data_IF_408504503071
#
_entry.id   IF_408504503071
#
_cell.length_a   1.000
_cell.length_b   1.000
_cell.length_c   1.000
_cell.angle_alpha   90.00
_cell.angle_beta   90.00
_cell.angle_gamma   90.00
#
_symmetry.space_group_name_H-M   'P 1'
#
loop_
_entity.id
_entity.type
_entity.pdbx_description
1 polymer ?
#
# COMPACT_ATOMS: atom_id res chain seq x y z
N UNK A 1 42.84 -14.28 -18.48
CA UNK A 1 42.14 -14.98 -17.73
C UNK A 1 41.40 -14.01 -16.85
N UNK A 2 40.70 -13.11 -16.45
CA UNK A 2 40.45 -12.76 -15.58
C UNK A 2 39.04 -11.97 -15.39
N UNK A 3 38.54 -12.29 -16.34
CA UNK A 3 36.62 -11.94 -16.99
C UNK A 3 36.26 -12.29 -15.51
N UNK A 4 36.50 -12.25 -14.24
CA UNK A 4 35.42 -13.19 -13.52
C UNK A 4 35.38 -11.97 -11.88
N UNK A 5 35.54 -11.15 -12.10
CA UNK A 5 35.19 -10.59 -10.89
C UNK A 5 33.62 -9.64 -10.83
N UNK A 6 32.78 -10.22 -11.54
CA UNK A 6 31.48 -9.51 -11.53
C UNK A 6 30.38 -10.34 -10.92
N UNK A 7 30.97 -10.92 -10.16
CA UNK A 7 30.21 -12.03 -8.78
C UNK A 7 29.56 -10.80 -7.81
N UNK A 8 28.93 -9.67 -8.15
CA UNK A 8 28.12 -8.74 -7.23
C UNK A 8 27.20 -9.47 -6.90
N UNK A 9 27.14 -10.70 -5.69
CA UNK A 9 26.49 -11.34 -5.36
C UNK A 9 25.57 -9.98 -4.42
N UNK A 10 24.14 -9.22 -5.10
CA UNK A 10 23.48 -8.37 -4.56
C UNK A 10 22.75 -9.08 -3.78
N UNK A 11 22.81 -9.83 -2.63
CA UNK A 11 21.70 -10.15 -1.80
C UNK A 11 20.66 -9.40 -1.72
N UNK A 12 19.51 -9.06 -1.72
CA UNK A 12 18.37 -8.16 -1.64
C UNK A 12 18.13 -8.19 -0.09
N UNK A 13 18.72 -8.92 0.74
CA UNK A 13 18.43 -8.66 2.40
C UNK A 13 19.51 -7.83 2.60
N UNK A 14 20.10 -6.74 1.46
CA UNK A 14 21.28 -5.85 2.77
C UNK A 14 20.71 -4.25 2.46
N UNK A 15 19.91 -4.21 1.71
CA UNK A 15 19.53 -2.75 1.65
C UNK A 15 18.69 -2.35 3.04
N UNK A 16 18.46 -3.28 4.04
CA UNK A 16 17.68 -3.18 5.49
C UNK A 16 18.14 -2.55 6.48
N UNK A 17 19.41 -1.40 5.84
CA UNK A 17 20.18 -0.72 7.06
C UNK A 17 20.93 0.91 6.31
N UNK A 18 20.33 1.22 5.30
CA UNK A 18 21.12 2.33 4.40
C UNK A 18 19.93 3.49 4.56
N UNK A 19 19.10 3.33 4.66
CA UNK A 19 17.59 4.29 4.91
C UNK A 19 17.57 4.81 5.98
N UNK A 20 16.67 6.20 6.18
CA UNK A 20 17.08 6.60 7.53
C UNK A 20 15.69 5.58 8.40
N UNK A 21 15.42 5.38 9.57
CA UNK A 21 14.60 4.34 10.34
C UNK A 21 13.11 4.78 10.12
N UNK A 22 12.84 6.10 10.26
CA UNK A 22 11.38 6.53 10.11
C UNK A 22 10.52 6.33 8.88
N UNK A 23 11.84 5.80 7.84
CA UNK A 23 11.30 5.34 5.99
C UNK A 23 10.39 4.24 5.64
N UNK A 24 10.61 2.77 6.37
CA UNK A 24 9.63 2.05 6.76
C UNK A 24 8.45 2.18 7.17
N UNK A 25 7.97 2.92 8.43
CA UNK A 25 6.92 3.52 9.54
C UNK A 25 6.14 4.66 8.68
N UNK A 26 6.80 5.36 7.65
CA UNK A 26 5.91 6.40 6.60
C UNK A 26 5.82 5.70 5.42
N UNK A 27 6.47 4.32 5.20
CA UNK A 27 5.87 3.79 3.87
C UNK A 27 4.29 3.06 3.69
N UNK A 28 4.54 2.45 4.94
CA UNK A 28 3.45 1.50 5.17
C UNK A 28 2.17 3.22 5.94
N UNK A 29 2.33 4.06 6.49
CA UNK A 29 1.68 4.88 6.45
C UNK A 29 1.17 5.66 5.32
N UNK A 30 2.13 6.26 4.38
CA UNK A 30 1.29 6.59 3.44
C UNK A 30 0.66 5.66 2.75
N UNK A 31 0.95 4.39 2.44
CA UNK A 31 0.20 3.12 1.43
C UNK A 31 -1.22 3.51 1.80
N UNK A 32 -1.69 3.09 3.06
CA UNK A 32 -2.47 2.70 4.27
C UNK A 32 -3.58 4.48 3.56
N UNK A 33 -2.77 5.89 3.96
CA UNK A 33 -3.49 6.50 3.99
C UNK A 33 -4.21 6.94 2.27
N UNK A 34 -3.10 6.83 1.50
CA UNK A 34 -3.76 6.80 0.50
C UNK A 34 -5.01 5.93 0.00
N UNK A 35 -5.03 4.75 0.14
CA UNK A 35 -6.12 3.44 -0.12
C UNK A 35 -7.21 4.53 1.16
N UNK A 36 -7.15 5.47 1.47
CA UNK A 36 -8.59 5.90 2.39
C UNK A 36 -8.81 7.46 1.99
N UNK A 37 -7.80 8.25 1.74
CA UNK A 37 -7.73 9.32 1.32
C UNK A 37 -8.46 9.83 -0.31
N UNK A 38 -7.63 8.99 -1.37
CA UNK A 38 -7.74 8.46 -2.69
C UNK A 38 -9.71 8.02 -3.20
N UNK A 39 -10.12 7.08 -2.94
CA UNK A 39 -11.58 7.07 -2.79
C UNK A 39 -12.44 7.93 -2.05
N UNK A 40 -12.04 8.77 -1.24
CA UNK A 40 -13.13 9.68 -0.07
C UNK A 40 -13.44 11.18 -1.21
N UNK A 41 -11.93 11.52 -1.44
CA UNK A 41 -11.59 12.77 -2.26
C UNK A 41 -12.18 12.51 -3.77
N UNK A 42 -12.22 10.95 -4.47
CA UNK A 42 -13.04 10.45 -5.92
C UNK A 42 -14.22 10.68 -5.52
N UNK A 43 -14.88 10.38 -4.43
CA UNK A 43 -16.82 10.25 -4.12
C UNK A 43 -16.92 11.83 -3.64
N UNK A 44 -16.25 12.40 -2.97
CA UNK A 44 -16.62 13.85 -2.64
C UNK A 44 -16.81 14.74 -4.24
N UNK A 45 -16.03 14.97 -4.99
CA UNK A 45 -15.50 15.42 -6.61
C UNK A 45 -16.72 14.58 -7.25
N UNK A 46 -16.60 13.64 -7.48
CA UNK A 46 -17.57 12.67 -8.18
C UNK A 46 -19.02 12.66 -7.80
N UNK A 47 -19.70 12.95 -6.35
CA UNK A 47 -20.90 13.12 -5.74
C UNK A 47 -21.50 14.00 -6.64
N UNK A 48 -20.41 15.50 -5.99
CA UNK A 48 -21.18 16.50 -6.05
C UNK A 48 -21.45 16.69 -7.67
N UNK A 49 -20.52 16.45 -8.56
CA UNK A 49 -20.59 17.07 -9.46
C UNK A 49 -21.88 16.06 -10.89
N UNK A 50 -21.96 14.83 -10.26
CA UNK A 50 -22.94 14.06 -10.69
C UNK A 50 -24.42 14.98 -9.68
N UNK A 51 -24.77 14.95 -8.68
CA UNK A 51 -25.49 15.59 -8.15
C UNK A 51 -26.33 17.07 -8.76
N UNK A 52 -25.08 17.78 -9.08
CA UNK A 52 -25.01 19.25 -9.82
C UNK A 52 -25.63 18.52 -10.98
N UNK A 53 -25.33 17.78 -11.94
CA UNK A 53 -25.48 17.64 -13.41
C UNK A 53 -26.85 16.93 -13.30
N UNK A 54 -27.57 16.21 -12.39
CA UNK A 54 -29.13 15.71 -12.19
C UNK A 54 -30.04 16.70 -11.46
N UNK A 55 -29.62 17.73 -11.18
CA UNK A 55 -30.10 18.61 -9.69
C UNK A 55 -31.16 17.73 -9.05
N UNK A 56 -30.46 16.58 -8.60
CA UNK A 56 -31.25 16.07 -7.35
C UNK A 56 -30.48 16.24 -5.84
N UNK A 57 -31.41 16.18 -5.01
CA UNK A 57 -31.16 16.30 -3.51
C UNK A 57 -29.91 15.37 -3.41
N UNK A 58 -29.20 15.73 -2.67
CA UNK A 58 -27.59 14.44 -2.56
C UNK A 58 -27.99 13.13 -2.09
N UNK A 59 -28.43 12.27 -3.16
CA UNK A 59 -28.35 10.95 -3.45
C UNK A 59 -27.41 10.06 -3.97
N UNK A 60 -27.07 11.01 -5.41
CA UNK A 60 -25.39 10.77 -5.82
C UNK A 60 -24.17 10.49 -4.88
N UNK A 61 -24.49 11.37 -4.15
CA UNK A 61 -23.09 11.62 -2.92
C UNK A 61 -22.91 10.50 -2.03
N UNK A 62 -24.57 10.13 -1.57
CA UNK A 62 -24.34 9.17 -0.93
C UNK A 62 -24.21 7.99 -1.25
N UNK A 63 -24.50 7.92 -2.22
CA UNK A 63 -24.24 6.19 -3.11
C UNK A 63 -22.65 6.50 -3.23
N UNK A 64 -22.14 7.25 -3.58
CA UNK A 64 -21.07 7.43 -4.12
C UNK A 64 -19.76 7.18 -2.60
N UNK A 65 -20.19 7.68 -1.53
CA UNK A 65 -19.54 7.93 -0.70
C UNK A 65 -19.61 6.09 -0.03
N UNK A 66 -20.88 5.59 0.30
CA UNK A 66 -20.96 4.32 0.51
C UNK A 66 -19.91 3.09 -0.80
N UNK A 67 -20.20 3.47 -2.17
CA UNK A 67 -19.25 2.91 -2.89
C UNK A 67 -17.67 3.03 -2.49
N UNK A 68 -17.16 4.40 -2.38
CA UNK A 68 -16.10 4.89 -1.80
C UNK A 68 -15.49 3.92 -0.69
N UNK A 69 -16.41 3.89 0.32
CA UNK A 69 -16.26 3.21 1.29
C UNK A 69 -16.11 1.68 1.12
N UNK A 70 -16.81 0.99 0.23
CA UNK A 70 -16.45 -0.24 -0.09
C UNK A 70 -14.90 -0.63 -0.69
N UNK A 71 -14.35 0.65 -1.38
CA UNK A 71 -13.85 0.18 -2.38
C UNK A 71 -12.13 0.34 -1.75
N UNK A 72 -12.56 1.59 -0.25
CA UNK A 72 -11.27 1.79 0.45
C UNK A 72 -10.88 0.36 1.16
N UNK A 73 -12.36 -0.30 1.92
CA UNK A 73 -12.41 -1.24 2.84
C UNK A 73 -11.41 -2.30 2.07
N UNK A 74 -11.91 -2.69 0.77
CA UNK A 74 -10.87 -3.90 0.03
C UNK A 74 -9.41 -3.84 -0.36
N UNK A 75 -9.37 -2.45 -0.41
CA UNK A 75 -7.83 -1.88 -0.75
C UNK A 75 -7.28 -2.31 0.47
N UNK A 76 -7.78 -1.65 1.64
CA UNK A 76 -6.91 -1.53 3.39
C UNK A 76 -6.80 -2.94 3.24
N UNK A 77 -7.72 -3.84 3.18
CA UNK A 77 -7.39 -5.14 3.73
C UNK A 77 -6.41 -5.77 2.78
N UNK A 78 -6.10 -6.19 1.57
CA UNK A 78 -5.34 -6.54 0.62
C UNK A 78 -3.86 -5.75 0.65
N UNK A 79 -3.94 -4.64 1.35
CA UNK A 79 -2.50 -3.66 1.57
C UNK A 79 -2.18 -4.82 2.80
N UNK A 80 -3.03 -4.73 3.99
CA UNK A 80 -2.58 -4.97 5.52
C UNK A 80 -2.04 -6.57 4.74
N UNK A 81 -3.02 -6.99 4.42
CA UNK A 81 -2.45 -8.74 4.18
C UNK A 81 -1.04 -8.83 3.61
N UNK A 82 -0.64 -8.40 2.65
CA UNK A 82 0.41 -8.00 2.05
C UNK A 82 1.44 -7.51 2.79
N UNK A 83 1.15 -6.81 3.88
CA UNK A 83 2.28 -6.41 4.62
C UNK A 83 2.97 -7.44 5.69
N UNK A 84 1.31 -8.13 6.24
CA UNK A 84 1.98 -9.40 7.02
C UNK A 84 2.11 -10.57 7.21
N UNK A 85 1.85 -10.85 5.38
CA UNK A 85 2.62 -11.37 4.37
C UNK A 85 4.22 -11.49 4.35
N UNK A 86 4.38 -10.48 4.23
CA UNK A 86 5.77 -9.84 3.75
C UNK A 86 6.40 -9.78 5.29
N UNK A 87 6.04 -9.30 6.33
CA UNK A 87 7.08 -9.78 7.77
C UNK A 87 7.07 -10.93 7.63
N UNK A 88 5.88 -12.18 7.90
CA UNK A 88 5.99 -13.17 8.11
C UNK A 88 7.44 -14.57 7.48
N UNK A 89 7.21 -13.97 5.58
CA UNK A 89 7.75 -14.35 4.99
C UNK A 89 9.49 -13.70 5.57
N UNK A 90 9.78 -12.67 5.73
CA UNK A 90 11.17 -12.05 5.85
C UNK A 90 11.15 -12.80 7.69
N UNK A 91 10.28 -13.40 8.35
CA UNK A 91 10.96 -13.76 9.78
C UNK A 91 11.38 -15.41 9.42
N UNK A 92 10.70 -16.02 8.33
CA UNK A 92 10.72 -17.26 7.66
C UNK A 92 12.43 -17.71 7.24
N UNK A 93 12.51 -16.71 6.52
CA UNK A 93 14.16 -16.51 5.98
C UNK A 93 15.31 -15.87 6.70
N UNK A 94 15.32 -15.42 7.92
CA UNK A 94 15.95 -15.49 8.76
C UNK A 94 16.22 -16.82 9.83
N UNK A 95 15.17 -17.58 9.94
CA UNK A 95 15.54 -18.96 10.23
C UNK A 95 16.32 -19.84 9.98
N UNK A 96 16.40 -19.62 8.91
CA UNK A 96 16.98 -21.07 7.52
C UNK A 96 18.39 -20.34 7.60
N UNK A 97 18.61 -19.23 7.38
CA UNK A 97 20.03 -18.68 7.13
C UNK A 97 21.10 -19.12 8.64
N UNK A 98 20.06 -19.10 9.65
CA UNK A 98 20.20 -19.58 11.08
C UNK A 98 21.10 -21.17 11.37
N UNK A 99 20.56 -22.02 10.30
CA UNK A 99 20.15 -23.35 11.01
C UNK A 99 21.57 -24.00 9.46
N UNK A 100 21.84 -22.81 8.79
CA UNK A 100 23.02 -23.57 7.99
C UNK A 100 24.14 -22.76 8.29
#
# INVERSE_FOLDING_TARGET
MENEKQNLNKNPLQEWGKGPWWKPAFEIFSEISTWIAVPIILAVIGGKALDAHYNTKPWFFIGCVVLSFMISSVGLVRSMKKYADKIKNEEKEKEKEKEK
#
